data_IF_764932367622
#
_entry.id   IF_764932367622
#
_cell.length_a   1.000
_cell.length_b   1.000
_cell.length_c   1.000
_cell.angle_alpha   90.00
_cell.angle_beta   90.00
_cell.angle_gamma   90.00
#
_symmetry.space_group_name_H-M   'P 1'
#
loop_
_entity.id
_entity.type
_entity.pdbx_description
1 polymer ?
#
# COMPACT_ATOMS: atom_id res chain seq x y z
N UNK A 1 -28.98 -39.91 24.90
CA UNK A 1 -27.80 -39.19 25.53
C UNK A 1 -26.98 -39.51 24.51
N UNK A 2 -27.22 -38.39 23.10
CA UNK A 2 -26.22 -38.61 22.18
C UNK A 2 -24.97 -37.08 21.86
N UNK A 3 -23.99 -36.96 22.39
CA UNK A 3 -23.12 -36.11 22.26
C UNK A 3 -22.72 -35.47 20.91
N UNK A 4 -22.89 -34.46 20.90
CA UNK A 4 -22.41 -33.92 19.94
C UNK A 4 -20.99 -33.63 19.35
N UNK A 5 -20.15 -34.02 18.39
CA UNK A 5 -19.26 -33.89 17.90
C UNK A 5 -18.86 -32.13 17.53
N UNK A 6 -18.50 -31.34 18.26
CA UNK A 6 -17.87 -30.01 17.73
C UNK A 6 -16.62 -30.17 16.87
N UNK A 7 -17.02 -29.99 15.57
CA UNK A 7 -16.03 -30.22 14.93
C UNK A 7 -15.10 -28.90 14.59
N UNK A 8 -13.89 -28.48 15.50
CA UNK A 8 -12.89 -27.40 15.69
C UNK A 8 -12.69 -27.69 14.47
N UNK A 9 -13.04 -26.50 12.92
CA UNK A 9 -12.01 -26.59 11.74
C UNK A 9 -10.17 -26.49 12.41
N UNK A 10 -9.58 -27.71 11.80
CA UNK A 10 -7.75 -27.21 12.12
C UNK A 10 -8.05 -26.16 10.95
N UNK A 11 -7.27 -24.69 11.51
CA UNK A 11 -6.29 -23.81 10.84
C UNK A 11 -4.49 -24.02 10.60
N UNK A 12 -4.13 -24.51 9.64
CA UNK A 12 -3.20 -24.68 9.35
C UNK A 12 -2.40 -24.14 8.24
N UNK A 13 -1.14 -23.19 8.45
CA UNK A 13 -0.14 -23.02 7.76
C UNK A 13 -0.49 -21.86 7.31
N UNK A 14 -0.16 -20.73 7.51
CA UNK A 14 0.63 -19.30 6.73
C UNK A 14 -0.81 -18.31 7.21
N UNK A 15 -0.67 -17.98 8.00
CA UNK A 15 -1.00 -16.41 8.54
C UNK A 15 -2.44 -16.31 9.10
N UNK A 16 -2.75 -15.87 10.34
CA UNK A 16 -4.10 -15.12 10.53
C UNK A 16 -5.40 -16.22 10.88
N UNK A 17 -5.33 -16.93 11.98
CA UNK A 17 -6.07 -17.20 13.06
C UNK A 17 -6.59 -15.92 14.14
N UNK A 18 -7.59 -15.27 13.85
CA UNK A 18 -7.97 -14.29 14.97
C UNK A 18 -9.02 -15.51 15.54
N UNK A 19 -9.34 -15.37 16.93
CA UNK A 19 -10.64 -15.89 17.56
C UNK A 19 -11.46 -14.45 18.16
N UNK A 20 -12.57 -14.10 18.06
CA UNK A 20 -12.88 -13.43 19.20
C UNK A 20 -13.06 -13.62 20.73
N UNK A 21 -12.90 -12.23 21.29
CA UNK A 21 -12.99 -13.02 22.82
C UNK A 21 -14.01 -13.36 23.41
N UNK A 22 -14.31 -15.08 24.21
CA UNK A 22 -15.44 -15.73 24.23
C UNK A 22 -16.24 -14.50 25.15
N UNK A 23 -17.36 -14.57 24.96
CA UNK A 23 -18.27 -14.15 26.24
C UNK A 23 -18.23 -12.59 25.64
N UNK A 24 -17.47 -11.96 25.29
CA UNK A 24 -17.06 -10.16 25.30
C UNK A 24 -18.96 -9.94 24.80
N UNK A 25 -19.30 -9.10 25.08
CA UNK A 25 -20.61 -7.82 25.08
C UNK A 25 -19.65 -6.58 25.44
N UNK A 26 -20.34 -5.79 24.67
CA UNK A 26 -19.66 -3.86 24.91
C UNK A 26 -21.25 -3.51 25.91
N UNK A 27 -20.56 -2.55 26.62
CA UNK A 27 -21.96 -1.46 27.52
C UNK A 27 -23.51 -1.73 26.86
N UNK A 28 -23.33 -1.48 25.97
CA UNK A 28 -24.70 -1.99 25.15
C UNK A 28 -25.60 -3.15 24.88
N UNK A 29 -24.64 -4.03 25.47
CA UNK A 29 -25.22 -5.48 24.92
C UNK A 29 -25.07 -6.11 24.17
N UNK A 30 -24.12 -5.40 22.88
CA UNK A 30 -23.78 -6.08 21.16
C UNK A 30 -22.46 -6.87 21.52
N UNK A 31 -22.88 -7.91 20.75
CA UNK A 31 -22.06 -8.77 20.80
C UNK A 31 -20.53 -8.75 19.30
N UNK A 32 -19.66 -9.52 19.35
CA UNK A 32 -18.48 -9.80 18.10
C UNK A 32 -19.44 -10.15 16.82
N UNK A 33 -20.74 -11.02 17.06
CA UNK A 33 -21.33 -11.17 15.92
C UNK A 33 -22.31 -10.12 15.15
N UNK A 34 -22.56 -9.49 16.01
CA UNK A 34 -23.67 -7.98 15.89
C UNK A 34 -22.44 -7.34 15.26
N UNK A 35 -21.38 -6.84 15.45
CA UNK A 35 -20.92 -5.96 15.46
C UNK A 35 -19.55 -6.28 13.38
N UNK A 36 -19.74 -7.81 13.35
CA UNK A 36 -19.05 -8.55 12.32
C UNK A 36 -20.62 -7.87 11.34
N UNK A 37 -21.86 -8.24 11.75
CA UNK A 37 -22.80 -7.87 10.99
C UNK A 37 -22.85 -6.07 10.35
N UNK A 38 -22.75 -5.54 11.25
CA UNK A 38 -23.23 -4.03 10.56
C UNK A 38 -21.97 -3.46 11.06
N UNK A 39 -21.01 -3.25 11.86
CA UNK A 39 -20.60 -2.06 11.98
C UNK A 39 -18.48 -2.17 11.50
N UNK A 40 -18.35 -4.02 11.24
CA UNK A 40 -16.87 -4.23 10.44
C UNK A 40 -17.03 -5.55 10.19
N UNK A 41 -16.06 -5.29 9.17
CA UNK A 41 -15.90 -6.61 8.26
C UNK A 41 -14.45 -6.71 7.62
N UNK A 42 -14.03 -8.14 7.94
CA UNK A 42 -12.70 -8.53 7.43
C UNK A 42 -11.48 -7.69 7.86
N UNK A 43 -11.59 -7.22 9.45
CA UNK A 43 -10.91 -6.64 10.19
C UNK A 43 -10.70 -5.02 10.18
N UNK A 44 -11.91 -4.47 10.13
CA UNK A 44 -11.64 -2.73 9.72
C UNK A 44 -13.48 -2.75 9.71
N UNK A 45 -13.70 -1.44 10.31
CA UNK A 45 -14.94 -0.64 10.49
C UNK A 45 -15.36 -0.60 9.39
N UNK A 46 -16.77 -0.75 8.72
CA UNK A 46 -17.26 -0.10 7.71
C UNK A 46 -17.62 1.11 7.29
N UNK A 47 -17.19 1.88 6.23
CA UNK A 47 -17.65 3.03 5.79
C UNK A 47 -18.60 3.91 7.18
N UNK A 48 -18.39 4.95 7.72
CA UNK A 48 -19.89 5.39 8.44
C UNK A 48 -19.88 4.64 9.69
N UNK A 49 -19.47 4.07 10.03
CA UNK A 49 -19.19 2.59 11.21
C UNK A 49 -18.03 3.33 12.48
N UNK A 50 -17.05 3.71 11.92
CA UNK A 50 -15.96 3.92 12.24
C UNK A 50 -15.90 4.92 13.97
N UNK A 51 -17.33 5.25 14.21
CA UNK A 51 -17.64 5.81 15.27
C UNK A 51 -17.63 4.59 16.42
N UNK A 52 -18.15 3.76 15.98
CA UNK A 52 -18.83 2.64 17.16
C UNK A 52 -17.19 1.66 17.82
N UNK A 53 -16.02 2.78 17.56
CA UNK A 53 -14.56 2.00 18.15
C UNK A 53 -14.19 2.51 19.45
N UNK A 54 -13.27 2.04 19.85
CA UNK A 54 -12.85 2.40 21.38
C UNK A 54 -13.30 2.05 22.48
N UNK A 55 -12.90 3.00 23.44
CA UNK A 55 -13.56 2.68 24.88
C UNK A 55 -14.93 3.14 25.19
N UNK A 56 -15.19 3.95 24.27
CA UNK A 56 -16.88 4.26 24.45
C UNK A 56 -18.06 3.11 23.95
N UNK A 57 -16.93 2.05 23.51
CA UNK A 57 -17.86 0.72 23.07
C UNK A 57 -17.04 -0.13 23.64
N UNK A 58 -16.20 -0.53 24.77
CA UNK A 58 -15.47 -1.68 25.39
C UNK A 58 -14.68 -1.97 24.54
N UNK A 59 -13.99 -1.42 23.23
CA UNK A 59 -12.67 -1.36 22.49
C UNK A 59 -13.10 -2.57 21.71
N UNK A 60 -13.93 -2.77 20.44
CA UNK A 60 -14.40 -4.19 19.68
C UNK A 60 -13.54 -4.41 18.81
N UNK A 61 -12.88 -3.49 18.40
CA UNK A 61 -10.98 -3.54 17.68
C UNK A 61 -10.41 -4.37 18.43
N UNK A 62 -10.26 -4.69 19.53
CA UNK A 62 -9.46 -5.71 20.75
C UNK A 62 -10.12 -6.63 20.52
N UNK A 63 -11.25 -7.18 20.77
CA UNK A 63 -12.01 -8.41 20.97
C UNK A 63 -12.52 -9.07 20.35
N UNK A 64 -13.19 -8.39 18.89
CA UNK A 64 -13.48 -8.78 17.74
C UNK A 64 -12.92 -8.95 16.41
N UNK A 65 -12.80 -10.06 15.78
CA UNK A 65 -11.78 -10.57 14.88
C UNK A 65 -12.53 -9.59 13.39
N UNK A 66 -13.79 -9.29 13.55
CA UNK A 66 -14.11 -8.63 12.21
C UNK A 66 -14.06 -7.33 12.28
N UNK A 67 -13.54 -6.40 13.53
CA UNK A 67 -13.39 -5.38 13.74
C UNK A 67 -11.47 -4.70 13.96
N UNK A 68 -11.07 -5.54 14.91
CA UNK A 68 -9.60 -5.51 14.55
C UNK A 68 -9.23 -6.36 15.17
N UNK A 69 -8.34 -7.42 14.65
CA UNK A 69 -7.56 -8.10 15.86
C UNK A 69 -6.32 -8.58 15.41
N UNK A 70 -5.51 -7.17 15.71
CA UNK A 70 -3.94 -7.55 15.46
C UNK A 70 -3.43 -8.84 15.52
N UNK A 71 -2.63 -9.33 14.84
CA UNK A 71 -2.44 -10.69 14.70
C UNK A 71 -1.55 -10.71 16.53
N UNK A 72 -1.72 -11.65 17.14
CA UNK A 72 -1.05 -11.39 18.42
C UNK A 72 0.21 -11.15 18.55
N UNK A 73 0.60 -10.11 19.62
CA UNK A 73 1.55 -9.50 19.35
C UNK A 73 2.90 -10.57 19.21
N UNK A 74 3.86 -10.36 18.28
CA UNK A 74 4.60 -11.51 17.75
C UNK A 74 5.48 -12.08 18.52
N UNK A 75 5.58 -13.24 19.13
CA UNK A 75 6.36 -14.11 20.23
C UNK A 75 7.40 -12.59 20.52
N UNK A 76 7.62 -12.86 22.03
CA UNK A 76 8.24 -11.55 22.35
C UNK A 76 9.51 -12.38 22.11
N UNK A 77 10.88 -11.63 22.51
CA UNK A 77 12.27 -12.26 21.94
C UNK A 77 12.68 -13.49 23.64
N UNK A 78 12.86 -14.20 22.75
CA UNK A 78 13.67 -15.18 23.35
C UNK A 78 14.79 -15.82 23.55
N UNK A 79 15.34 -15.76 24.73
CA UNK A 79 17.06 -16.14 24.51
C UNK A 79 17.08 -17.65 24.47
N UNK A 80 18.33 -17.39 23.33
CA UNK A 80 18.87 -18.81 22.66
C UNK A 80 18.73 -19.92 23.45
N UNK A 81 18.30 -20.75 24.07
CA UNK A 81 18.13 -21.99 25.12
C UNK A 81 19.70 -22.93 24.94
N UNK A 82 20.59 -22.55 26.08
CA UNK A 82 21.45 -23.49 26.41
C UNK A 82 22.61 -22.55 25.37
N UNK A 83 22.86 -21.34 25.00
CA UNK A 83 23.50 -20.66 24.79
C UNK A 83 24.76 -20.48 26.14
N UNK A 84 25.73 -20.42 25.59
CA UNK A 84 26.91 -19.80 26.46
C UNK A 84 27.82 -19.44 25.68
N UNK A 85 28.81 -18.38 26.17
CA UNK A 85 29.97 -17.47 25.58
C UNK A 85 31.25 -18.95 25.60
N UNK A 86 32.58 -18.22 25.42
CA UNK A 86 33.49 -19.12 25.34
C UNK A 86 34.13 -19.36 27.15
N UNK A 87 33.14 -18.71 27.72
CA UNK A 87 33.88 -18.39 29.27
C UNK A 87 32.62 -19.09 29.81
N UNK A 88 31.64 -19.60 29.94
CA UNK A 88 30.49 -20.20 29.93
C UNK A 88 29.49 -19.48 30.31
N UNK A 89 29.56 -17.99 30.47
CA UNK A 89 28.69 -17.33 30.46
C UNK A 89 27.33 -17.26 29.71
N UNK A 90 25.90 -17.50 29.83
CA UNK A 90 24.87 -17.21 29.16
C UNK A 90 24.06 -16.20 29.24
N UNK A 91 23.07 -16.13 28.93
CA UNK A 91 22.10 -14.49 28.46
C UNK A 91 21.90 -13.77 29.76
N UNK A 92 21.86 -15.20 30.91
CA UNK A 92 21.03 -14.38 32.53
C UNK A 92 22.75 -13.78 32.66
N UNK A 93 24.05 -14.21 32.62
CA UNK A 93 24.97 -13.25 32.68
C UNK A 93 25.46 -11.89 31.87
N UNK A 94 24.81 -12.06 30.68
CA UNK A 94 25.02 -10.49 29.97
C UNK A 94 23.84 -9.80 30.60
N UNK A 95 22.41 -9.90 30.57
CA UNK A 95 21.44 -9.56 31.28
C UNK A 95 21.79 -8.88 32.77
N UNK A 96 22.52 -9.33 33.32
CA UNK A 96 22.91 -8.60 34.41
C UNK A 96 23.94 -7.78 35.01
N UNK A 97 24.75 -7.16 34.04
CA UNK A 97 25.30 -6.15 33.74
C UNK A 97 26.40 -5.92 32.54
N UNK A 98 26.25 -6.67 31.64
CA UNK A 98 26.57 -6.67 30.19
C UNK A 98 25.88 -5.81 29.31
N UNK A 99 24.43 -6.03 29.43
CA UNK A 99 23.31 -5.54 28.54
C UNK A 99 22.21 -5.37 29.38
N UNK A 100 21.09 -4.31 28.70
CA UNK A 100 19.93 -3.85 29.21
C UNK A 100 19.20 -3.21 27.83
N UNK A 101 18.13 -3.28 27.76
CA UNK A 101 17.12 -3.22 27.39
C UNK A 101 17.15 -3.12 25.53
N UNK A 102 17.85 -4.02 25.07
CA UNK A 102 18.19 -4.61 23.79
C UNK A 102 19.37 -3.99 23.00
N UNK A 103 20.32 -3.81 24.35
CA UNK A 103 21.60 -3.32 23.77
C UNK A 103 22.53 -3.51 25.11
N UNK A 104 24.14 -3.35 24.46
CA UNK A 104 24.98 -3.34 25.50
C UNK A 104 24.72 -2.16 26.26
N UNK A 105 25.51 -2.22 27.67
CA UNK A 105 25.84 -1.04 28.39
C UNK A 105 26.83 -0.39 27.88
N UNK A 106 26.62 0.93 28.32
CA UNK A 106 28.60 1.65 27.91
C UNK A 106 29.31 1.08 28.29
N UNK A 107 30.07 0.69 27.99
CA UNK A 107 31.66 0.56 28.26
C UNK A 107 32.15 -1.06 28.46
N UNK A 108 30.44 -1.97 27.87
CA UNK A 108 30.46 -3.30 27.86
C UNK A 108 30.28 -3.92 25.94
N UNK A 109 30.61 -2.70 25.69
CA UNK A 109 30.21 -3.24 23.92
C UNK A 109 31.58 -4.30 23.58
N UNK A 110 32.85 -4.40 24.49
CA UNK A 110 33.66 -5.26 23.89
C UNK A 110 33.31 -6.88 23.81
N UNK A 111 31.69 -7.30 25.07
CA UNK A 111 31.65 -8.43 24.75
C UNK A 111 30.47 -8.93 23.34
N UNK A 112 30.72 -7.76 22.38
CA UNK A 112 29.81 -8.31 21.29
C UNK A 112 30.66 -9.27 20.52
N UNK A 113 30.16 -9.60 19.56
CA UNK A 113 30.40 -10.52 17.87
C UNK A 113 31.30 -11.80 18.40
N UNK A 114 31.73 -12.13 17.15
CA UNK A 114 32.00 -13.76 17.11
C UNK A 114 32.75 -14.39 18.25
N UNK A 115 34.10 -13.08 18.99
CA UNK A 115 34.71 -14.13 19.87
C UNK A 115 33.85 -14.12 21.43
N UNK A 116 32.64 -13.60 21.17
CA UNK A 116 31.78 -14.22 22.30
C UNK A 116 30.66 -14.86 21.99
N UNK A 117 30.97 -15.39 20.67
CA UNK A 117 29.77 -16.28 19.89
C UNK A 117 28.84 -15.48 20.13
N UNK A 118 28.25 -13.90 19.80
CA UNK A 118 27.29 -13.28 19.25
C UNK A 118 26.28 -13.21 20.13
N UNK A 119 26.40 -12.85 21.55
CA UNK A 119 25.46 -11.93 22.26
C UNK A 119 24.23 -11.66 21.86
N UNK A 120 24.53 -10.78 20.86
CA UNK A 120 23.69 -9.81 20.40
C UNK A 120 22.65 -10.74 19.19
N UNK A 121 23.31 -11.81 18.99
CA UNK A 121 21.97 -12.52 18.27
C UNK A 121 21.15 -13.91 19.05
N UNK A 122 21.93 -13.73 20.23
CA UNK A 122 21.25 -14.91 20.92
C UNK A 122 20.48 -14.44 22.30
N UNK A 123 20.75 -13.36 22.90
CA UNK A 123 20.05 -12.91 24.18
C UNK A 123 19.28 -11.43 23.50
N UNK A 124 18.51 -11.61 24.06
CA UNK A 124 17.15 -10.27 24.40
C UNK A 124 17.53 -8.84 25.05
N UNK A 125 18.46 -9.33 25.67
CA UNK A 125 18.81 -8.12 26.71
C UNK A 125 20.29 -6.98 25.82
N UNK A 126 20.32 -8.43 24.98
CA UNK A 126 21.75 -7.65 23.72
C UNK A 126 21.16 -7.74 22.65
N UNK A 127 20.05 -7.24 22.47
CA UNK A 127 19.45 -7.07 20.86
C UNK A 127 19.02 -8.00 20.05
N UNK A 128 19.12 -9.03 20.33
CA UNK A 128 18.55 -10.54 19.39
C UNK A 128 16.97 -9.79 19.32
N UNK A 129 16.55 -9.76 18.05
CA UNK A 129 15.57 -9.38 17.22
C UNK A 129 13.93 -9.98 17.59
N UNK A 130 13.16 -9.63 18.12
CA UNK A 130 11.94 -10.64 18.50
C UNK A 130 11.71 -11.53 16.90
N UNK A 131 11.48 -12.48 16.67
CA UNK A 131 11.07 -13.64 15.89
C UNK A 131 10.35 -12.40 14.88
N UNK A 132 9.30 -11.94 14.33
CA UNK A 132 8.59 -10.91 13.78
C UNK A 132 9.61 -9.68 13.20
N UNK A 133 10.74 -9.42 14.34
CA UNK A 133 11.27 -8.04 13.61
C UNK A 133 13.07 -8.49 12.77
N UNK A 134 12.94 -10.17 13.25
CA UNK A 134 14.06 -10.61 12.39
C UNK A 134 13.48 -11.34 11.22
N UNK A 135 11.47 -11.57 10.69
CA UNK A 135 11.44 -11.71 10.03
C UNK A 135 10.82 -10.75 8.56
N UNK A 136 10.72 -9.22 9.44
CA UNK A 136 10.59 -8.42 8.66
C UNK A 136 11.43 -7.88 8.23
N UNK A 137 12.86 -7.71 9.26
CA UNK A 137 14.10 -7.24 8.54
C UNK A 137 14.84 -8.45 7.53
N UNK A 138 14.52 -9.69 7.73
CA UNK A 138 14.79 -10.61 6.45
C UNK A 138 13.74 -10.47 5.17
N UNK A 139 12.29 -10.49 5.20
CA UNK A 139 11.89 -9.82 4.28
C UNK A 139 12.02 -8.64 3.42
N UNK A 140 12.80 -7.80 4.16
CA UNK A 140 13.14 -6.79 3.93
C UNK A 140 14.07 -6.33 3.23
N UNK A 141 15.00 -7.41 3.85
CA UNK A 141 16.37 -7.86 2.82
C UNK A 141 16.59 -8.87 2.10
N UNK A 142 15.57 -9.68 1.67
CA UNK A 142 14.77 -10.21 0.79
C UNK A 142 14.16 -9.95 -0.26
N UNK A 143 13.50 -8.45 0.39
CA UNK A 143 13.08 -7.08 -1.21
C UNK A 143 14.13 -6.80 -1.65
N UNK A 144 15.44 -6.08 -1.15
CA UNK A 144 16.27 -5.92 -2.21
C UNK A 144 17.21 -6.82 -2.81
N UNK A 145 16.98 -8.15 -2.73
CA UNK A 145 17.86 -8.96 -3.00
C UNK A 145 17.53 -8.88 -4.77
N UNK A 146 18.53 -8.51 -5.26
CA UNK A 146 18.69 -8.11 -6.72
C UNK A 146 17.92 -7.17 -7.38
N UNK A 147 17.60 -6.14 -6.18
CA UNK A 147 18.47 -4.18 -6.37
C UNK A 147 19.36 -4.04 -6.61
N UNK A 148 19.88 -3.53 -8.08
CA UNK A 148 21.06 -3.29 -8.20
C UNK A 148 21.13 -0.89 -8.10
N UNK A 149 22.14 -0.46 -7.52
CA UNK A 149 21.75 0.91 -7.61
C UNK A 149 21.90 1.77 -8.77
N UNK A 150 21.25 2.54 -9.10
CA UNK A 150 21.25 3.56 -10.69
C UNK A 150 23.18 4.13 -10.87
N UNK A 151 23.42 3.20 -11.43
CA UNK A 151 24.99 3.86 -11.68
C UNK A 151 24.51 5.14 -12.45
N UNK A 152 25.69 6.13 -11.77
CA UNK A 152 26.04 7.39 -11.98
C UNK A 152 24.99 8.49 -11.27
N UNK A 153 24.06 7.71 -10.63
CA UNK A 153 23.27 8.79 -10.03
C UNK A 153 23.56 9.32 -9.04
N UNK A 154 23.33 10.74 -8.54
CA UNK A 154 23.67 11.64 -8.09
C UNK A 154 21.94 12.46 -7.20
N UNK A 155 22.00 13.11 -6.26
CA UNK A 155 21.01 13.85 -5.87
C UNK A 155 21.27 14.70 -5.74
N UNK A 156 21.76 15.67 -7.20
CA UNK A 156 21.63 17.27 -7.52
C UNK A 156 22.62 17.45 -7.07
N UNK A 157 23.40 17.43 -5.47
CA UNK A 157 23.89 17.94 -4.76
C UNK A 157 25.18 17.20 -4.19
N UNK A 158 25.97 16.22 -4.88
CA UNK A 158 26.98 15.66 -5.38
C UNK A 158 27.32 14.69 -3.56
N UNK A 159 25.98 13.82 -3.52
CA UNK A 159 25.98 12.79 -3.04
C UNK A 159 25.43 11.56 -3.14
N UNK A 160 26.12 10.74 -3.51
CA UNK A 160 25.28 8.86 -4.17
C UNK A 160 24.83 7.93 -3.65
N UNK A 161 24.31 6.89 -3.84
CA UNK A 161 24.08 5.95 -2.84
C UNK A 161 24.78 5.45 -1.95
N UNK A 162 25.65 5.42 -2.47
CA UNK A 162 27.34 5.25 -1.44
C UNK A 162 26.75 5.90 -0.08
N UNK A 163 26.45 7.20 -0.49
CA UNK A 163 27.12 8.93 0.30
C UNK A 163 25.81 8.31 1.65
N UNK A 164 24.40 8.44 1.61
CA UNK A 164 23.19 7.88 1.79
C UNK A 164 23.33 7.15 2.82
N UNK A 165 23.74 5.57 2.27
CA UNK A 165 24.38 4.67 3.51
C UNK A 165 25.43 5.13 4.48
N UNK A 166 26.05 5.95 4.37
CA UNK A 166 27.42 6.27 4.79
C UNK A 166 26.87 7.20 6.03
N UNK A 167 26.13 8.27 5.64
CA UNK A 167 25.55 9.46 6.33
C UNK A 167 24.46 9.04 7.04
N UNK A 168 24.17 7.60 6.75
CA UNK A 168 23.14 7.38 7.72
C UNK A 168 21.64 7.62 6.91
N UNK A 169 21.36 8.32 6.44
CA UNK A 169 19.96 8.87 5.48
C UNK A 169 18.99 7.65 5.35
N UNK A 170 19.59 6.39 5.02
CA UNK A 170 18.71 5.28 4.13
C UNK A 170 19.65 3.94 4.83
N UNK A 171 18.94 2.69 4.92
CA UNK A 171 19.27 1.61 4.97
C UNK A 171 18.55 0.37 4.88
N UNK A 172 18.66 -0.53 4.65
CA UNK A 172 17.90 -2.36 4.31
C UNK A 172 16.28 -1.91 3.63
N UNK A 173 16.25 -0.84 2.40
CA UNK A 173 15.56 -0.78 1.84
C UNK A 173 14.16 0.50 2.23
N UNK A 174 14.84 1.49 3.00
CA UNK A 174 13.68 2.56 3.74
C UNK A 174 14.94 3.51 3.96
N UNK A 175 14.40 4.77 4.26
CA UNK A 175 14.63 6.04 4.97
C UNK A 175 14.60 5.86 6.84
N UNK A 176 16.17 6.26 7.43
CA UNK A 176 15.72 5.76 8.73
C UNK A 176 14.43 6.78 9.30
N UNK A 177 14.10 6.82 10.64
CA UNK A 177 13.51 7.43 11.21
C UNK A 177 14.05 9.25 11.51
N UNK A 178 13.23 10.06 11.00
CA UNK A 178 13.73 11.73 11.09
C UNK A 178 14.55 11.74 9.48
N UNK A 179 14.81 11.04 9.01
CA UNK A 179 15.77 11.14 7.98
C UNK A 179 14.68 10.86 6.16
N UNK A 180 13.94 11.16 6.49
CA UNK A 180 12.50 11.23 5.16
C UNK A 180 12.73 12.52 4.33
N UNK A 181 12.99 13.30 4.69
CA UNK A 181 13.18 14.56 4.68
C UNK A 181 14.04 14.72 3.12
N UNK A 182 15.73 13.72 2.98
CA UNK A 182 16.04 13.22 2.26
C UNK A 182 15.59 12.32 1.37
N UNK A 183 14.20 11.80 1.26
CA UNK A 183 13.52 11.51 0.00
C UNK A 183 13.34 12.73 -0.81
N UNK A 184 12.18 11.92 -2.42
CA UNK A 184 11.69 13.14 -3.05
C UNK A 184 12.42 13.50 -3.99
N UNK A 185 11.55 14.20 -5.12
CA UNK A 185 12.28 14.83 -5.93
C UNK A 185 13.24 15.77 -5.39
N UNK A 186 12.88 16.82 -4.54
CA UNK A 186 13.79 17.83 -3.97
C UNK A 186 14.93 16.74 -3.99
N UNK A 187 15.58 15.75 -3.79
CA UNK A 187 16.86 15.11 -4.13
C UNK A 187 16.83 14.37 -5.05
N UNK A 188 16.33 14.40 -6.10
CA UNK A 188 16.25 13.09 -7.21
C UNK A 188 15.88 11.80 -7.19
N UNK A 189 14.68 11.73 -6.06
CA UNK A 189 13.84 10.06 -5.85
C UNK A 189 15.26 9.39 -5.19
N UNK A 190 15.80 9.85 -4.40
CA UNK A 190 16.81 8.27 -3.77
C UNK A 190 16.39 7.31 -3.62
N UNK A 191 14.85 6.88 -3.20
CA UNK A 191 14.01 5.78 -3.60
C UNK A 191 13.93 4.65 -4.38
N UNK A 192 13.93 5.64 -5.58
CA UNK A 192 13.81 4.89 -6.79
C UNK A 192 15.44 4.46 -7.76
N UNK A 193 16.35 4.93 -7.11
CA UNK A 193 17.93 5.02 -7.35
C UNK A 193 18.59 4.13 -6.62
N UNK A 194 18.26 4.43 -5.49
CA UNK A 194 18.98 3.71 -4.37
C UNK A 194 18.48 2.17 -3.39
N UNK A 195 19.13 1.18 -3.83
CA UNK A 195 18.51 0.23 -3.22
C UNK A 195 18.50 -0.05 -1.51
N UNK A 196 19.41 0.80 -0.91
CA UNK A 196 19.15 1.10 0.34
C UNK A 196 18.33 2.11 0.66
N UNK A 197 17.84 2.54 -0.07
CA UNK A 197 16.47 3.72 0.32
C UNK A 197 15.32 3.28 -0.57
N UNK A 198 15.39 2.03 -0.89
CA UNK A 198 13.51 1.40 -1.36
C UNK A 198 13.81 1.21 -2.50
N UNK A 199 14.41 1.26 -3.75
CA UNK A 199 14.79 1.17 -4.75
C UNK A 199 14.05 -0.58 -4.90
N UNK A 200 12.80 -0.82 -5.69
CA UNK A 200 12.73 -2.71 -5.68
C UNK A 200 13.50 -3.13 -6.53
N UNK A 201 13.58 -4.12 -5.94
CA UNK A 201 14.59 -4.70 -7.23
C UNK A 201 13.97 -5.02 -8.46
N UNK A 202 14.55 -4.96 -10.14
CA UNK A 202 14.26 -5.69 -11.29
C UNK A 202 13.12 -6.21 -11.26
N UNK A 203 11.85 -6.73 -11.45
CA UNK A 203 11.14 -7.68 -11.36
C UNK A 203 9.90 -7.98 -9.75
N UNK A 204 10.15 -7.24 -9.21
CA UNK A 204 9.60 -7.23 -8.03
C UNK A 204 7.98 -6.44 -8.38
N UNK A 205 7.20 -7.44 -8.73
CA UNK A 205 5.68 -6.68 -8.90
C UNK A 205 5.47 -5.67 -8.35
N UNK A 206 5.09 -4.57 -8.10
CA UNK A 206 4.45 -3.85 -7.41
C UNK A 206 3.25 -4.36 -6.50
N UNK A 207 3.45 -4.22 -4.77
CA UNK A 207 1.71 -4.51 -4.08
C UNK A 207 1.16 -4.22 -4.77
N UNK A 208 0.10 -5.16 -5.04
CA UNK A 208 -1.04 -5.28 -5.20
C UNK A 208 -1.69 -4.01 -4.88
N UNK A 209 -2.26 -2.72 -5.98
CA UNK A 209 -2.92 -2.02 -5.92
C UNK A 209 -4.23 -2.09 -4.91
N UNK A 210 -4.97 -1.29 -4.01
CA UNK A 210 -5.61 -1.52 -3.22
C UNK A 210 -7.07 -1.95 -4.66
N UNK A 211 -7.60 -2.66 -4.79
CA UNK A 211 -9.17 -2.56 -5.52
C UNK A 211 -9.35 -1.56 -5.88
N UNK A 212 -9.94 -0.87 -6.96
CA UNK A 212 -10.81 0.47 -7.46
C UNK A 212 -11.65 0.39 -6.82
N UNK A 213 -11.91 1.57 -6.22
CA UNK A 213 -13.30 1.65 -5.55
C UNK A 213 -14.43 1.23 -6.23
N UNK A 214 -15.17 0.63 -5.78
CA UNK A 214 -16.33 0.25 -6.76
C UNK A 214 -16.92 1.29 -7.45
N UNK A 215 -17.52 1.33 -8.80
CA UNK A 215 -17.81 2.05 -9.54
C UNK A 215 -19.12 2.97 -8.77
N UNK A 216 -18.66 4.69 -8.35
CA UNK A 216 -19.27 5.52 -7.75
C UNK A 216 -20.77 4.99 -8.96
N UNK A 217 -22.13 4.84 -7.80
CA UNK A 217 -23.49 4.79 -9.02
C UNK A 217 -23.36 6.58 -9.65
N UNK A 218 -23.08 6.25 -11.40
CA UNK A 218 -23.13 7.66 -12.09
C UNK A 218 -24.15 8.54 -11.51
N UNK A 219 -23.81 9.67 -10.68
CA UNK A 219 -25.01 10.63 -10.77
C UNK A 219 -26.00 10.91 -11.51
N UNK A 220 -25.51 10.61 -13.00
CA UNK A 220 -26.74 11.15 -13.58
C UNK A 220 -28.06 9.99 -13.76
N UNK A 221 -27.57 8.77 -13.86
CA UNK A 221 -28.37 7.55 -13.36
C UNK A 221 -28.96 7.68 -12.20
N UNK A 222 -28.30 8.35 -10.71
CA UNK A 222 -29.63 8.34 -9.47
C UNK A 222 -30.22 9.66 -9.59
N UNK A 223 -30.26 10.34 -10.73
CA UNK A 223 -31.13 11.90 -10.98
C UNK A 223 -32.43 11.05 -11.48
N UNK A 224 -32.34 10.74 -12.77
CA UNK A 224 -33.02 10.22 -13.85
C UNK A 224 -34.23 9.84 -12.95
N UNK A 225 -34.58 9.64 -11.88
CA UNK A 225 -35.68 8.79 -10.85
C UNK A 225 -36.41 9.93 -10.03
N UNK A 226 -35.33 11.31 -9.53
CA UNK A 226 -35.71 12.15 -9.02
C UNK A 226 -36.27 13.50 -9.51
N UNK A 227 -36.63 14.12 -8.35
CA UNK A 227 -37.62 15.61 -8.66
C UNK A 227 -36.44 17.01 -9.00
N UNK A 228 -36.08 17.58 -9.90
CA UNK A 228 -35.45 18.63 -9.92
C UNK A 228 -35.90 19.87 -9.24
N UNK A 229 -35.61 20.06 -7.87
CA UNK A 229 -36.16 21.21 -7.47
C UNK A 229 -36.03 22.76 -7.79
N UNK A 230 -35.12 22.51 -8.58
CA UNK A 230 -34.25 23.94 -9.96
C UNK A 230 -35.43 24.13 -10.73
N UNK A 231 -36.23 22.92 -11.06
CA UNK A 231 -37.34 23.54 -12.04
C UNK A 231 -38.41 23.30 -11.77
N UNK A 232 -38.78 23.82 -10.41
CA UNK A 232 -40.03 23.68 -9.86
C UNK A 232 -40.42 25.01 -9.71
N UNK A 233 -41.73 25.38 -10.01
CA UNK A 233 -42.64 27.19 -9.95
C UNK A 233 -43.11 27.12 -8.20
N UNK A 234 -42.42 28.15 -7.61
CA UNK A 234 -41.05 28.53 -7.36
C UNK A 234 -40.24 27.63 -7.63
N UNK A 235 -38.58 27.75 -7.98
CA UNK A 235 -37.63 27.16 -7.64
C UNK A 235 -37.13 26.94 -6.63
N UNK A 236 -37.07 25.66 -5.97
CA UNK A 236 -36.44 25.33 -4.38
C UNK A 236 -35.44 24.84 -4.42
N UNK A 237 -34.88 24.45 -3.25
CA UNK A 237 -33.47 23.99 -3.16
C UNK A 237 -33.67 22.96 -1.58
N UNK A 238 -32.91 21.78 -1.32
CA UNK A 238 -33.11 20.85 -0.28
C UNK A 238 -33.68 21.33 0.46
N UNK A 239 -33.12 21.85 1.16
CA UNK A 239 -33.89 22.77 2.14
C UNK A 239 -35.32 22.79 2.74
N UNK A 240 -35.96 23.14 1.46
CA UNK A 240 -37.54 23.39 1.36
C UNK A 240 -38.16 22.36 1.42
N UNK A 241 -37.25 20.90 1.53
CA UNK A 241 -38.02 19.61 1.89
C UNK A 241 -37.29 18.86 3.49
N UNK A 242 -37.54 19.77 4.13
CA UNK A 242 -36.81 19.80 5.32
C UNK A 242 -37.37 18.57 6.39
N UNK A 243 -39.34 19.10 6.22
CA UNK A 243 -40.57 18.71 6.36
C UNK A 243 -40.78 17.06 5.87
N UNK A 244 -40.43 16.82 5.44
CA UNK A 244 -40.68 15.53 4.56
C UNK A 244 -39.22 14.65 4.47
N UNK A 245 -38.55 13.53 5.05
CA UNK A 245 -37.46 12.76 4.55
C UNK A 245 -37.63 12.10 3.98
N UNK A 246 -38.72 11.42 2.91
CA UNK A 246 -39.13 10.71 1.92
C UNK A 246 -38.97 11.56 0.45
N UNK A 247 -39.60 12.76 0.48
CA UNK A 247 -39.39 13.87 -0.55
C UNK A 247 -37.78 13.99 -0.75
N UNK A 248 -37.10 14.40 0.47
CA UNK A 248 -36.13 15.05 0.35
C UNK A 248 -35.14 13.99 -0.46
N UNK A 249 -35.28 12.59 0.08
CA UNK A 249 -33.78 11.60 -0.45
C UNK A 249 -34.78 11.11 -1.84
N UNK A 250 -36.00 11.92 -2.31
CA UNK A 250 -36.26 11.99 -4.30
C UNK A 250 -36.10 12.90 -4.69
N UNK A 251 -35.37 13.87 -4.41
CA UNK A 251 -34.98 15.41 -4.81
C UNK A 251 -33.49 15.45 -5.09
N UNK A 252 -32.96 16.37 -6.45
CA UNK A 252 -31.96 17.00 -6.39
C UNK A 252 -31.85 18.50 -6.91
N UNK A 253 -31.00 19.28 -6.29
CA UNK A 253 -31.06 20.77 -7.39
C UNK A 253 -29.78 20.49 -8.43
N UNK A 254 -30.31 21.27 -9.74
CA UNK A 254 -28.94 21.30 -10.68
C UNK A 254 -28.67 22.54 -11.13
N UNK A 255 -27.74 22.89 -12.11
CA UNK A 255 -27.31 23.73 -12.46
C UNK A 255 -26.67 23.79 -13.82
N UNK A 256 -27.33 24.23 -14.52
CA UNK A 256 -26.73 24.63 -16.41
C UNK A 256 -25.25 25.63 -16.37
N UNK A 257 -24.08 25.29 -16.25
CA UNK A 257 -23.25 26.08 -16.79
C UNK A 257 -22.66 25.98 -17.76
N UNK A 258 -21.64 26.61 -18.88
CA UNK A 258 -21.27 27.06 -19.89
C UNK A 258 -20.67 25.29 -20.16
N UNK A 259 -20.18 24.67 -19.30
CA UNK A 259 -18.65 24.11 -19.21
C UNK A 259 -19.74 22.62 -19.01
N UNK A 260 -21.32 22.67 -18.76
CA UNK A 260 -21.74 21.69 -18.63
C UNK A 260 -22.61 21.54 -17.76
N UNK A 261 -23.43 20.58 -17.29
CA UNK A 261 -24.82 20.69 -15.60
C UNK A 261 -24.30 20.07 -14.76
N UNK A 262 -24.46 20.92 -13.48
CA UNK A 262 -23.68 20.04 -12.74
C UNK A 262 -25.23 19.82 -11.38
N UNK A 263 -25.06 18.99 -10.60
CA UNK A 263 -25.51 18.09 -10.06
C UNK A 263 -25.89 18.17 -8.68
N UNK A 264 -26.39 18.34 -7.36
CA UNK A 264 -26.27 17.81 -6.23
C UNK A 264 -27.53 16.93 -6.01
N UNK A 265 -27.30 15.70 -5.14
CA UNK A 265 -28.65 15.00 -4.08
C UNK A 265 -29.39 15.64 -3.16
N UNK A 266 -30.44 15.81 -3.35
CA UNK A 266 -31.02 16.06 -1.52
C UNK A 266 -30.69 14.89 -0.51
N UNK A 267 -30.62 14.78 0.60
CA UNK A 267 -30.03 14.00 1.68
C UNK A 267 -30.81 14.41 2.61
N UNK A 268 -31.18 13.53 4.00
CA UNK A 268 -32.11 14.02 5.01
C UNK A 268 -31.05 13.65 6.29
N UNK A 269 -30.57 14.74 6.88
CA UNK A 269 -29.78 14.37 7.75
C UNK A 269 -30.43 14.63 9.03
N UNK A 270 -30.51 13.47 9.67
CA UNK A 270 -31.55 12.64 10.62
C UNK A 270 -30.97 13.48 12.20
N UNK A 271 -29.53 14.03 12.52
CA UNK A 271 -28.61 14.58 13.15
C UNK A 271 -29.32 15.81 13.38
N UNK A 272 -29.68 16.55 12.40
CA UNK A 272 -30.01 18.15 12.32
C UNK A 272 -31.59 18.45 12.20
N UNK A 273 -32.57 17.23 11.60
CA UNK A 273 -33.38 17.30 11.28
C UNK A 273 -33.61 18.33 9.92
N UNK A 274 -32.68 17.77 8.94
CA UNK A 274 -33.30 18.81 8.14
C UNK A 274 -32.51 18.10 6.60
N UNK A 275 -33.16 18.81 5.26
CA UNK A 275 -32.79 18.04 4.31
C UNK A 275 -31.49 19.22 3.67
N UNK A 276 -30.20 18.36 3.42
CA UNK A 276 -29.01 18.77 2.62
C UNK A 276 -29.04 18.52 1.31
N UNK A 277 -27.81 18.68 0.78
CA UNK A 277 -27.49 18.13 -0.41
C UNK A 277 -25.95 18.15 -0.25
N UNK A 278 -25.93 17.48 -1.51
CA UNK A 278 -24.18 17.27 -1.95
C UNK A 278 -23.33 17.87 -2.14
N UNK A 279 -22.26 18.10 -2.49
CA UNK A 279 -21.23 18.66 -3.06
C UNK A 279 -21.74 18.54 -4.63
N UNK A 280 -21.70 19.41 -5.42
CA UNK A 280 -22.05 19.99 -6.70
C UNK A 280 -20.83 18.48 -7.24
N UNK A 281 -21.87 18.05 -8.33
CA UNK A 281 -20.53 17.47 -9.46
C UNK A 281 -21.67 17.09 -10.71
N UNK A 282 -20.34 17.09 -11.82
CA UNK A 282 -20.78 17.65 -12.93
C UNK A 282 -21.42 15.82 -13.77
N UNK A 283 -22.44 16.26 -14.41
CA UNK A 283 -23.43 15.09 -14.75
C UNK A 283 -22.93 15.24 -16.01
N UNK A 284 -21.33 14.33 -16.43
CA UNK A 284 -21.06 13.75 -17.59
C UNK A 284 -21.79 12.42 -17.82
N UNK A 285 -21.65 11.87 -18.85
CA UNK A 285 -21.85 10.88 -19.80
C UNK A 285 -20.57 9.99 -19.39
N UNK A 286 -20.92 8.54 -18.97
CA UNK A 286 -19.91 7.40 -19.05
C UNK A 286 -19.11 7.94 -20.24
N UNK A 287 -17.48 8.01 -19.97
CA UNK A 287 -16.83 7.61 -21.16
C UNK A 287 -16.77 6.35 -21.66
N UNK A 288 -16.59 6.58 -23.44
CA UNK A 288 -16.66 4.82 -23.62
C UNK A 288 -16.00 3.79 -23.30
N UNK A 289 -16.56 2.39 -23.20
CA UNK A 289 -15.91 1.67 -22.09
C UNK A 289 -14.76 1.23 -22.59
N UNK A 290 -13.61 1.04 -21.66
CA UNK A 290 -12.21 0.67 -22.71
C UNK A 290 -12.36 -0.49 -23.76
N UNK A 291 -11.69 -0.31 -24.95
CA UNK A 291 -11.60 -1.68 -25.57
C UNK A 291 -11.23 -3.16 -24.92
N UNK A 292 -11.51 -3.88 -25.04
CA UNK A 292 -11.56 -5.48 -24.37
C UNK A 292 -9.91 -5.45 -24.64
N UNK A 293 -9.17 -6.28 -23.69
CA UNK A 293 -8.09 -6.16 -23.80
C UNK A 293 -7.70 -7.52 -24.81
N UNK A 294 -7.17 -7.13 -26.01
CA UNK A 294 -6.38 -8.36 -27.10
C UNK A 294 -5.13 -9.01 -26.70
N UNK A 295 -4.74 -10.26 -26.76
CA UNK A 295 -3.27 -9.72 -26.52
C UNK A 295 -2.51 -9.26 -27.73
N UNK A 296 -2.10 -7.97 -27.07
CA UNK A 296 -1.61 -6.79 -27.91
C UNK A 296 -0.18 -7.25 -28.60
N UNK A 297 -0.53 -7.73 -29.91
CA UNK A 297 0.69 -7.86 -30.73
C UNK A 297 1.00 -6.20 -31.40
N UNK A 298 2.36 -6.32 -30.67
CA UNK A 298 3.03 -5.20 -31.32
C UNK A 298 3.07 -5.47 -32.46
N UNK A 299 2.86 -3.81 -33.72
CA UNK A 299 2.84 -4.04 -35.03
C UNK A 299 3.65 -2.85 -34.77
N UNK A 300 5.17 -2.63 -36.24
CA UNK A 300 6.00 -1.54 -35.94
C UNK A 300 5.07 -0.52 -36.69
N UNK A 301 5.46 0.71 -36.31
CA UNK A 301 4.55 2.00 -37.25
C UNK A 301 5.15 1.99 -38.84
N UNK A 302 3.95 1.77 -39.36
CA UNK A 302 3.93 1.62 -41.09
C UNK A 302 5.10 2.79 -41.52
N UNK A 303 5.68 2.68 -42.54
CA UNK A 303 6.71 3.55 -43.05
C UNK A 303 8.10 4.05 -41.94
N UNK A 304 8.04 3.83 -40.94
CA UNK A 304 9.02 4.55 -40.26
C UNK A 304 10.19 4.48 -40.58
N UNK A 305 11.27 5.19 -40.59
CA UNK A 305 12.31 5.45 -40.85
C UNK A 305 13.28 6.04 -39.51
N UNK A 306 14.20 6.03 -39.23
CA UNK A 306 14.43 6.58 -38.58
C UNK A 306 15.16 8.30 -39.51
N UNK A 307 16.23 9.30 -38.73
CA UNK A 307 16.65 10.03 -39.31
C UNK A 307 18.07 10.00 -40.56
N UNK A 308 18.63 8.74 -40.45
CA UNK A 308 19.72 8.08 -40.87
C UNK A 308 19.16 7.49 -42.07
N UNK A 309 17.48 7.02 -42.22
CA UNK A 309 17.12 5.83 -43.34
C UNK A 309 16.71 4.90 -43.06
N UNK A 310 17.20 4.09 -41.34
CA UNK A 310 17.22 2.93 -41.17
C UNK A 310 15.77 3.06 -40.87
N UNK A 311 14.82 1.74 -41.19
CA UNK A 311 13.89 1.25 -40.48
C UNK A 311 14.09 -0.03 -39.49
N UNK A 312 12.84 -0.62 -38.93
CA UNK A 312 12.53 -1.34 -38.08
C UNK A 312 13.45 -2.58 -38.18
N UNK A 313 13.64 -3.30 -39.73
CA UNK A 313 14.49 -4.43 -40.21
C UNK A 313 15.79 -3.96 -39.94
N UNK A 314 16.15 -2.69 -40.57
CA UNK A 314 17.57 -2.13 -40.51
C UNK A 314 17.83 -2.66 -38.72
N UNK A 315 17.11 -2.08 -37.90
CA UNK A 315 17.54 -2.26 -36.39
C UNK A 315 17.68 -3.61 -35.95
N UNK A 316 17.16 -4.18 -36.83
CA UNK A 316 17.10 -6.23 -36.29
C UNK A 316 18.61 -6.58 -37.17
N UNK A 317 18.38 -5.99 -38.48
CA UNK A 317 19.33 -6.63 -39.03
C UNK A 317 21.38 -6.41 -38.52
N UNK A 318 21.19 -4.79 -38.37
CA UNK A 318 22.28 -4.60 -38.17
C UNK A 318 22.80 -4.95 -36.49
N UNK A 319 21.64 -5.57 -35.84
CA UNK A 319 21.92 -5.94 -34.59
C UNK A 319 21.79 -5.27 -33.33
N UNK A 320 21.30 -3.98 -33.48
CA UNK A 320 20.49 -2.70 -32.24
C UNK A 320 19.61 -3.44 -32.00
N UNK A 321 18.67 -4.09 -32.13
CA UNK A 321 17.35 -4.74 -31.46
C UNK A 321 17.45 -6.27 -32.09
N UNK A 322 16.95 -6.82 -30.62
CA UNK A 322 16.29 -8.14 -30.68
C UNK A 322 15.58 -8.95 -29.74
N UNK A 323 14.61 -9.32 -30.08
CA UNK A 323 13.47 -10.26 -29.04
C UNK A 323 12.86 -9.06 -28.70
N UNK A 324 12.37 -7.96 -29.27
CA UNK A 324 11.28 -6.86 -28.32
C UNK A 324 12.33 -6.01 -27.12
N UNK A 325 13.64 -6.24 -27.52
CA UNK A 325 14.73 -5.10 -26.85
C UNK A 325 16.22 -4.83 -27.12
N UNK A 326 16.27 -3.51 -27.43
CA UNK A 326 17.91 -3.42 -27.60
C UNK A 326 18.95 -4.15 -27.24
N UNK A 327 19.29 -4.58 -27.75
CA UNK A 327 20.96 -5.60 -27.45
C UNK A 327 21.57 -4.57 -26.34
N UNK A 328 22.31 -5.58 -25.24
CA UNK A 328 23.38 -5.05 -24.55
C UNK A 328 24.35 -4.37 -25.38
N UNK A 329 24.94 -2.94 -25.16
CA UNK A 329 25.90 -2.43 -25.59
C UNK A 329 25.21 -1.28 -26.82
N UNK A 330 24.13 -1.51 -27.19
CA UNK A 330 23.34 -0.78 -28.27
C UNK A 330 22.25 0.42 -27.74
N UNK A 331 22.48 0.63 -26.84
CA UNK A 331 21.43 1.24 -25.66
C UNK A 331 21.53 3.02 -26.99
N UNK A 332 23.02 3.25 -27.11
CA UNK A 332 23.11 4.86 -28.39
C UNK A 332 22.06 4.87 -29.14
N UNK A 333 21.30 3.47 -29.51
CA UNK A 333 21.06 3.24 -30.96
C UNK A 333 19.12 3.38 -30.97
N UNK A 334 19.06 3.80 -29.86
CA UNK A 334 17.71 4.26 -29.25
C UNK A 334 17.33 6.12 -28.82
N UNK A 335 16.50 6.37 -28.87
CA UNK A 335 15.87 8.07 -28.79
C UNK A 335 15.86 8.86 -29.54
N UNK A 336 15.34 9.88 -29.27
CA UNK A 336 14.76 11.24 -29.98
C UNK A 336 16.01 11.17 -30.96
N UNK A 337 17.21 11.05 -30.56
CA UNK A 337 18.51 11.13 -32.03
C UNK A 337 18.42 10.16 -32.98
N UNK A 338 17.79 9.11 -32.64
CA UNK A 338 17.27 8.24 -33.53
C UNK A 338 16.31 7.89 -33.83
N UNK A 339 14.91 8.73 -34.08
CA UNK A 339 13.84 9.05 -33.83
C UNK A 339 12.86 7.97 -33.00
N UNK A 340 13.16 7.50 -31.90
CA UNK A 340 12.86 6.65 -30.94
C UNK A 340 12.03 5.34 -31.36
N UNK A 341 13.17 4.34 -32.09
CA UNK A 341 12.89 3.24 -32.25
C UNK A 341 12.38 2.42 -31.75
N UNK A 342 12.53 2.52 -30.12
CA UNK A 342 11.89 1.80 -29.08
C UNK A 342 10.08 2.27 -29.13
N UNK A 343 10.11 3.36 -29.34
CA UNK A 343 8.12 3.69 -29.66
C UNK A 343 7.89 3.33 -31.14
N UNK A 344 8.57 2.84 -32.22
CA UNK A 344 8.08 2.81 -33.47
C UNK A 344 8.32 1.42 -33.74
N UNK A 345 9.36 0.47 -33.19
CA UNK A 345 9.76 -0.39 -33.75
C UNK A 345 9.25 -1.82 -33.00
N UNK A 346 8.30 -2.91 -32.93
CA UNK A 346 8.75 -3.81 -31.91
C UNK A 346 9.88 -4.67 -31.26
N UNK A 347 10.72 -5.20 -32.63
CA UNK A 347 11.98 -5.15 -32.24
C UNK A 347 12.32 -4.75 -31.04
N UNK A 348 12.66 -3.54 -30.93
CA UNK A 348 13.04 -2.83 -30.15
C UNK A 348 12.45 -2.83 -28.65
N UNK A 349 11.29 -3.30 -28.81
CA UNK A 349 10.24 -3.08 -27.18
C UNK A 349 9.05 -2.11 -27.30
N UNK A 350 8.97 -1.65 -28.54
CA UNK A 350 7.65 -1.09 -28.59
C UNK A 350 6.83 -1.76 -27.90
N UNK A 351 5.28 -0.81 -27.05
CA UNK A 351 4.52 -1.97 -26.05
C UNK A 351 3.47 -2.08 -27.22
N UNK A 352 3.00 -3.36 -27.57
CA UNK A 352 1.82 -3.47 -28.25
C UNK A 352 0.50 -2.63 -27.75
N UNK A 353 -0.14 -1.99 -28.52
CA UNK A 353 -1.62 -1.61 -28.54
C UNK A 353 -3.22 -2.95 -28.77
#
# INVERSE_FOLDING_TARGET
>A
MRRARVLAAACSTSVLCCTNTPGWTNQFGATCAEYEREHCRAGHFLPGHEWSRGAAFDSPEKHCCACHHSPPPPPPCVDTAGWLDPYADGCAAYAAGRCAGGAFVAGEEWSRGVDFHSPEKHCCACGKPAAAAAAAAAAAAAATAGCVDTLGWSNGHGAGCADYVRQFRCRGGAFLKGEEWAAGATYASPEKHCCACGKPAAGAAPPPLPPPPPPSPRICEAVHARADLRRLRPPAWCAARSADKAACEKAFVSWDLPEGRLVSLCFYDDVYDECKQTEPRPCLAPPPPPPPPYPRRCRDTPSWTNPYRLDCGGYEKEGHCHGGHVVPGHAWALGQHFGWPELNCCVCGKPGH
#
